data_IF_045461893709
#
_entry.id   IF_045461893709
#
_cell.length_a   1.000
_cell.length_b   1.000
_cell.length_c   1.000
_cell.angle_alpha   90.00
_cell.angle_beta   90.00
_cell.angle_gamma   90.00
#
_symmetry.space_group_name_H-M   'P 1'
#
loop_
_entity.id
_entity.type
_entity.pdbx_description
1 polymer ?
#
# COMPACT_ATOMS: atom_id res chain seq x y z
N UNK A 1 -10.93 -11.43 21.85
CA UNK A 1 -10.43 -12.36 20.63
C UNK A 1 -9.37 -11.66 19.58
N UNK A 2 -7.99 -12.14 19.42
CA UNK A 2 -7.05 -11.30 18.98
C UNK A 2 -7.85 -11.26 17.47
N UNK A 3 -7.58 -10.04 16.71
CA UNK A 3 -7.81 -9.79 14.92
C UNK A 3 -7.32 -11.23 14.23
N UNK A 4 -8.07 -11.58 13.69
CA UNK A 4 -7.94 -12.76 12.76
C UNK A 4 -6.80 -12.15 11.51
N UNK A 5 -5.52 -12.53 11.46
CA UNK A 5 -4.46 -12.20 10.44
C UNK A 5 -5.39 -12.44 8.93
N UNK A 6 -5.28 -11.57 7.84
CA UNK A 6 -6.29 -11.54 6.73
C UNK A 6 -5.48 -12.80 6.27
N UNK A 7 -6.74 -13.80 5.60
CA UNK A 7 -6.81 -14.88 5.02
C UNK A 7 -7.96 -14.83 4.16
N UNK A 8 -7.76 -14.79 2.64
CA UNK A 8 -8.94 -14.91 1.55
C UNK A 8 -9.79 -16.31 2.09
N UNK A 9 -10.91 -15.58 1.65
CA UNK A 9 -11.86 -17.44 2.01
C UNK A 9 -12.93 -17.22 0.96
N UNK A 10 -13.01 -16.58 -0.05
CA UNK A 10 -13.87 -16.37 -0.73
C UNK A 10 -14.37 -14.74 -0.42
N UNK A 11 -15.60 -13.97 -1.48
CA UNK A 11 -16.04 -12.83 -1.27
C UNK A 11 -16.37 -13.04 -0.33
N UNK A 12 -16.86 -12.15 0.68
CA UNK A 12 -17.78 -11.12 1.51
C UNK A 12 -19.19 -11.39 0.75
N UNK A 13 -20.44 -12.10 1.49
CA UNK A 13 -21.47 -11.96 1.37
C UNK A 13 -22.05 -10.81 1.83
N UNK A 14 -22.37 -9.63 0.72
CA UNK A 14 -22.71 -8.57 1.37
C UNK A 14 -24.88 -8.37 1.34
N UNK A 15 -25.14 -9.51 1.13
CA UNK A 15 -26.44 -9.60 1.05
C UNK A 15 -27.00 -9.88 2.49
N UNK A 16 -26.62 -9.94 3.34
CA UNK A 16 -26.46 -10.10 4.89
C UNK A 16 -27.12 -8.75 6.02
N UNK A 17 -27.68 -9.18 6.43
CA UNK A 17 -28.42 -7.91 7.18
C UNK A 17 -27.18 -7.13 8.14
N UNK A 18 -27.48 -5.84 8.28
CA UNK A 18 -26.52 -5.28 8.46
C UNK A 18 -27.63 -4.78 10.25
N UNK A 19 -26.68 -5.64 11.32
CA UNK A 19 -26.89 -5.42 12.55
C UNK A 19 -26.50 -4.32 13.07
N UNK A 20 -27.39 -3.14 13.24
CA UNK A 20 -26.85 -1.56 13.48
C UNK A 20 -26.89 -1.77 14.73
N UNK A 21 -27.36 -2.91 15.68
CA UNK A 21 -27.48 -2.66 16.86
C UNK A 21 -25.85 -2.47 17.68
N UNK A 22 -24.86 -3.32 16.50
CA UNK A 22 -23.26 -3.74 17.00
C UNK A 22 -22.52 -1.98 16.99
N UNK A 23 -23.11 -1.29 16.67
CA UNK A 23 -22.78 0.37 16.19
C UNK A 23 -23.28 1.11 17.83
N UNK A 24 -24.06 0.95 18.53
CA UNK A 24 -24.37 1.33 20.12
C UNK A 24 -23.31 1.31 20.59
N UNK A 25 -23.30 2.82 21.20
CA UNK A 25 -21.87 3.09 22.28
C UNK A 25 -20.42 3.20 21.48
N UNK A 26 -20.22 2.51 20.31
CA UNK A 26 -19.02 2.98 19.89
C UNK A 26 -18.59 4.04 19.79
N UNK A 27 -17.00 4.77 19.42
CA UNK A 27 -16.43 5.66 19.23
C UNK A 27 -16.00 6.11 17.14
N UNK A 28 -16.43 6.79 16.99
CA UNK A 28 -16.58 6.50 15.71
C UNK A 28 -15.71 7.95 15.10
N UNK A 29 -14.65 7.72 14.13
CA UNK A 29 -14.02 9.17 13.43
C UNK A 29 -14.37 9.25 12.19
N UNK A 30 -15.00 10.15 11.69
CA UNK A 30 -15.40 10.19 10.04
C UNK A 30 -14.40 11.88 10.15
N UNK A 31 -13.56 11.66 9.04
CA UNK A 31 -12.73 12.80 8.07
C UNK A 31 -13.74 12.79 6.76
N UNK A 32 -13.82 14.11 6.67
CA UNK A 32 -14.91 14.71 5.46
C UNK A 32 -16.17 14.52 5.57
N UNK A 33 -16.45 14.72 7.07
CA UNK A 33 -17.82 14.33 7.54
C UNK A 33 -18.83 15.69 7.35
N UNK A 34 -18.41 16.60 6.58
CA UNK A 34 -19.70 18.04 6.82
C UNK A 34 -20.71 17.57 5.41
N UNK A 35 -19.85 17.20 4.41
CA UNK A 35 -20.37 17.11 3.43
C UNK A 35 -20.89 15.55 2.86
N UNK A 36 -21.75 15.36 1.87
CA UNK A 36 -21.80 13.96 0.89
C UNK A 36 -21.70 12.52 1.42
N UNK A 37 -20.82 11.36 1.26
CA UNK A 37 -20.78 10.67 1.39
C UNK A 37 -20.04 10.69 3.10
N UNK A 38 -19.64 11.46 3.51
CA UNK A 38 -18.80 11.50 4.95
C UNK A 38 -20.02 11.97 6.01
N UNK A 39 -20.81 13.20 5.32
CA UNK A 39 -21.93 13.63 6.33
C UNK A 39 -23.39 12.43 6.51
N UNK A 40 -23.90 11.64 5.23
CA UNK A 40 -24.58 9.97 5.18
C UNK A 40 -23.95 9.49 6.22
N UNK A 41 -22.42 8.91 6.03
CA UNK A 41 -22.39 8.58 6.95
C UNK A 41 -22.37 8.32 8.90
N UNK A 42 -22.02 10.27 9.00
CA UNK A 42 -22.11 10.30 10.26
C UNK A 42 -23.95 9.93 10.75
N UNK A 43 -24.45 10.80 9.98
CA UNK A 43 -25.93 10.81 10.43
C UNK A 43 -26.27 9.06 10.73
N UNK A 44 -25.80 8.34 9.55
CA UNK A 44 -26.49 6.89 9.39
C UNK A 44 -25.57 6.13 11.43
N UNK A 45 -24.41 6.33 11.70
CA UNK A 45 -23.86 6.20 12.68
C UNK A 45 -24.36 6.50 14.35
N UNK A 46 -24.59 8.31 14.00
CA UNK A 46 -25.47 8.82 15.02
C UNK A 46 -27.09 7.87 15.24
N UNK A 47 -27.78 7.97 14.19
CA UNK A 47 -29.01 7.41 14.11
C UNK A 47 -28.92 5.61 15.12
N UNK A 48 -27.68 5.17 14.51
CA UNK A 48 -27.39 3.52 15.12
C UNK A 48 -26.97 3.82 16.71
N UNK A 49 -27.00 5.01 17.39
CA UNK A 49 -26.36 5.09 18.67
C UNK A 49 -24.88 5.28 18.57
N UNK A 50 -24.20 5.07 17.75
CA UNK A 50 -22.39 5.70 17.94
C UNK A 50 -22.38 7.14 18.61
N UNK A 51 -21.02 7.32 19.33
CA UNK A 51 -20.64 8.84 19.66
C UNK A 51 -19.75 8.83 18.41
N UNK A 52 -20.44 9.63 17.18
CA UNK A 52 -19.45 10.17 15.96
C UNK A 52 -18.84 11.59 16.05
N UNK A 53 -17.28 11.57 16.23
CA UNK A 53 -16.29 12.85 15.90
C UNK A 53 -16.32 12.72 14.34
N UNK A 54 -16.77 14.26 13.86
CA UNK A 54 -16.22 14.28 12.17
C UNK A 54 -15.24 15.91 11.84
N UNK A 55 -14.97 15.50 11.04
CA UNK A 55 -14.26 16.81 10.46
C UNK A 55 -14.22 17.10 8.89
N UNK A 56 -13.96 18.35 8.95
CA UNK A 56 -13.99 18.87 7.38
C UNK A 56 -13.64 20.25 7.95
N UNK A 57 -13.34 20.97 6.75
CA UNK A 57 -12.42 22.30 6.31
C UNK A 57 -13.78 23.21 6.21
N UNK A 58 -14.94 22.36 5.93
CA UNK A 58 -15.88 23.21 5.99
C UNK A 58 -17.12 23.38 6.70
N UNK A 59 -17.56 24.51 7.62
CA UNK A 59 -17.67 25.54 8.64
C UNK A 59 -19.54 24.63 8.78
N UNK A 60 -20.41 24.41 7.88
CA UNK A 60 -20.95 23.43 7.49
C UNK A 60 -21.46 22.64 8.88
N UNK A 61 -20.48 21.59 9.00
CA UNK A 61 -20.39 20.93 9.75
C UNK A 61 -20.92 21.23 11.53
N UNK A 62 -20.59 22.18 11.91
CA UNK A 62 -21.22 23.29 12.94
C UNK A 62 -23.09 23.20 12.71
N UNK A 63 -23.47 22.87 11.77
CA UNK A 63 -24.71 22.81 11.55
C UNK A 63 -25.36 21.58 11.48
N UNK A 64 -24.70 20.40 11.13
CA UNK A 64 -24.85 18.93 11.19
C UNK A 64 -24.68 18.54 12.37
N UNK A 65 -23.51 19.02 13.00
CA UNK A 65 -23.46 18.75 14.60
C UNK A 65 -24.90 19.54 15.58
N UNK A 66 -25.10 20.69 15.14
CA UNK A 66 -26.19 21.03 16.00
C UNK A 66 -28.20 20.57 15.23
N UNK A 67 -28.00 19.85 14.21
CA UNK A 67 -29.08 19.06 13.82
C UNK A 67 -29.19 17.47 14.56
N UNK A 68 -27.99 16.98 14.79
CA UNK A 68 -27.89 15.51 15.12
C UNK A 68 -28.20 15.92 16.86
N UNK A 69 -27.74 16.44 17.48
CA UNK A 69 -27.84 17.10 18.91
C UNK A 69 -29.46 17.36 19.27
N UNK A 70 -29.98 18.20 18.73
CA UNK A 70 -31.02 18.38 18.99
C UNK A 70 -32.01 16.96 18.26
N UNK A 71 -31.59 16.42 17.12
CA UNK A 71 -32.30 14.72 17.40
C UNK A 71 -32.04 13.85 18.31
N UNK A 72 -30.57 13.91 18.79
CA UNK A 72 -30.26 12.61 19.43
C UNK A 72 -29.36 12.73 20.48
N UNK A 73 -29.52 14.07 21.38
CA UNK A 73 -28.38 14.24 22.18
C UNK A 73 -27.11 14.62 22.00
N UNK A 74 -26.48 14.70 23.06
CA UNK A 74 -25.20 14.84 22.83
C UNK A 74 -24.49 13.24 22.35
N UNK A 75 -24.08 13.43 21.51
CA UNK A 75 -23.75 12.21 20.86
C UNK A 75 -22.83 12.52 19.59
N UNK A 76 -22.60 13.61 18.90
CA UNK A 76 -21.61 13.68 18.05
C UNK A 76 -20.73 15.10 17.89
N UNK A 77 -19.78 15.48 17.40
CA UNK A 77 -19.18 16.68 18.01
C UNK A 77 -18.29 16.76 16.32
N UNK A 78 -18.44 17.93 16.12
CA UNK A 78 -17.81 18.86 14.79
C UNK A 78 -16.45 19.16 15.11
N UNK A 79 -15.45 19.07 14.55
CA UNK A 79 -13.82 19.73 14.63
C UNK A 79 -13.80 20.16 13.04
N UNK A 80 -13.21 21.42 12.75
CA UNK A 80 -12.70 21.74 12.24
C UNK A 80 -11.56 22.08 11.77
N UNK A 81 -11.16 21.08 10.88
CA UNK A 81 -9.80 20.23 10.59
C UNK A 81 -9.35 20.23 9.03
N UNK A 82 -8.25 20.96 8.51
CA UNK A 82 -7.31 20.58 7.14
C UNK A 82 -6.75 18.67 7.95
N UNK A 83 -6.96 17.96 7.11
CA UNK A 83 -6.51 16.64 7.32
C UNK A 83 -5.14 16.35 6.96
N UNK A 84 -4.62 18.00 6.44
CA UNK A 84 -3.06 17.81 6.06
C UNK A 84 -2.34 18.49 7.35
N UNK A 85 -2.96 19.28 8.45
CA UNK A 85 -2.22 19.73 9.55
C UNK A 85 -2.42 18.06 10.54
N UNK A 86 -1.13 18.13 11.32
CA UNK A 86 -0.85 17.03 11.98
C UNK A 86 -1.76 16.94 13.20
N UNK A 87 -1.19 18.97 13.80
CA UNK A 87 -1.82 19.11 14.88
C UNK A 87 -3.71 19.22 14.99
N UNK A 88 -4.59 19.57 14.01
CA UNK A 88 -5.38 19.35 13.48
C UNK A 88 -6.30 18.23 13.93
N UNK A 89 -5.23 17.07 12.94
CA UNK A 89 -5.91 15.65 13.31
C UNK A 89 -5.58 15.15 14.83
N UNK A 90 -4.85 15.74 15.37
CA UNK A 90 -4.53 15.01 16.62
C UNK A 90 -5.09 15.84 17.46
N UNK A 91 -5.80 17.26 17.36
CA UNK A 91 -7.14 17.73 18.13
C UNK A 91 -8.57 16.97 18.26
N UNK A 92 -8.65 16.58 16.83
CA UNK A 92 -9.62 15.54 16.59
C UNK A 92 -10.02 14.11 17.07
N UNK A 93 -8.70 13.31 16.79
CA UNK A 93 -8.40 12.28 17.86
C UNK A 93 -8.92 12.36 19.49
N UNK A 94 -8.57 13.52 20.09
CA UNK A 94 -8.27 14.10 21.46
C UNK A 94 -10.12 14.06 21.59
N UNK A 95 -10.43 14.79 21.44
CA UNK A 95 -12.06 15.16 20.82
C UNK A 95 -12.87 13.73 21.13
N UNK A 96 -12.40 13.11 19.92
CA UNK A 96 -12.89 12.18 20.18
C UNK A 96 -12.91 10.63 21.16
N UNK A 97 -11.96 10.71 21.73
CA UNK A 97 -11.37 9.98 22.82
C UNK A 97 -12.90 10.45 24.49
N UNK A 98 -12.30 11.95 24.55
CA UNK A 98 -13.28 12.95 25.38
C UNK A 98 -14.66 12.54 25.57
N UNK A 99 -15.43 12.88 24.03
CA UNK A 99 -16.72 12.20 23.77
C UNK A 99 -17.14 10.86 24.46
N UNK A 100 -16.60 10.05 24.08
CA UNK A 100 -17.03 8.56 24.31
C UNK A 100 -16.60 8.62 25.93
N UNK A 101 -17.49 7.86 26.40
CA UNK A 101 -18.08 7.28 27.86
C UNK A 101 -16.71 6.59 28.14
N UNK A 102 -16.56 5.53 27.55
CA UNK A 102 -15.58 4.68 27.08
C UNK A 102 -13.93 5.08 27.25
N UNK A 103 -13.25 6.32 27.05
CA UNK A 103 -12.40 7.21 26.84
C UNK A 103 -11.62 6.72 25.56
N UNK A 104 -12.24 5.95 24.17
CA UNK A 104 -11.34 4.96 23.65
C UNK A 104 -12.03 5.24 22.13
N UNK A 105 -11.12 4.83 20.86
CA UNK A 105 -12.13 4.99 19.68
C UNK A 105 -12.35 3.44 18.88
N UNK A 106 -13.22 3.50 18.27
CA UNK A 106 -13.41 1.77 17.65
C UNK A 106 -13.18 1.83 16.39
N UNK A 107 -13.69 3.09 15.77
CA UNK A 107 -13.61 2.90 14.05
C UNK A 107 -13.56 4.24 13.76
N UNK A 108 -12.35 4.40 13.01
CA UNK A 108 -11.87 5.57 12.24
C UNK A 108 -11.91 5.63 10.86
N UNK A 109 -12.85 6.08 10.31
CA UNK A 109 -13.24 6.39 8.59
C UNK A 109 -12.31 7.50 7.77
N UNK A 110 -10.94 7.05 7.55
CA UNK A 110 -10.71 8.10 6.50
C UNK A 110 -11.16 8.50 5.38
N UNK A 111 -12.14 8.67 4.90
CA UNK A 111 -13.14 9.40 3.80
C UNK A 111 -12.47 10.72 3.16
N UNK A 112 -12.32 11.77 3.73
CA UNK A 112 -11.64 13.03 3.46
C UNK A 112 -11.08 13.01 2.22
N UNK A 113 -11.33 13.64 1.02
CA UNK A 113 -10.78 13.45 -0.43
C UNK A 113 -11.59 14.47 -1.22
N UNK A 114 -10.51 15.24 -1.94
CA UNK A 114 -10.92 15.78 -3.24
C UNK A 114 -10.71 15.24 -4.55
N UNK A 115 -11.15 16.02 -5.46
CA UNK A 115 -11.27 15.32 -6.77
C UNK A 115 -11.30 17.30 -7.76
N UNK A 116 -10.25 17.87 -8.52
CA UNK A 116 -9.92 18.78 -8.96
C UNK A 116 -9.23 18.06 -10.28
N UNK A 117 -9.46 19.12 -11.37
CA UNK A 117 -8.47 18.93 -12.64
C UNK A 117 -6.76 19.33 -12.15
N UNK A 118 -6.18 17.91 -12.58
CA UNK A 118 -4.82 18.40 -13.34
C UNK A 118 -4.16 18.78 -14.06
N UNK A 119 -5.23 18.87 -14.93
CA UNK A 119 -4.42 19.08 -16.64
C UNK A 119 -4.49 20.86 -16.67
N UNK A 120 -3.22 21.06 -17.41
CA UNK A 120 -2.89 22.47 -17.56
C UNK A 120 -3.81 23.06 -18.67
N UNK A 121 -3.90 24.23 -19.13
CA UNK A 121 -4.11 24.52 -20.70
C UNK A 121 -2.92 24.51 -21.23
N UNK A 122 -3.09 23.91 -22.57
CA UNK A 122 -2.23 23.99 -23.49
C UNK A 122 -2.19 25.10 -23.87
N UNK A 123 -2.32 26.45 -24.01
CA UNK A 123 -2.06 27.73 -24.14
C UNK A 123 -1.15 28.73 -22.67
N UNK A 124 -1.06 27.85 -22.00
CA UNK A 124 -0.55 28.74 -20.98
C UNK A 124 1.14 28.24 -20.68
N UNK A 125 2.15 29.28 -19.91
CA UNK A 125 3.53 28.46 -19.75
C UNK A 125 3.32 27.50 -18.54
N UNK A 126 4.34 26.76 -18.99
CA UNK A 126 4.52 25.13 -18.26
C UNK A 126 4.38 25.59 -16.96
N UNK A 127 3.26 25.28 -16.18
CA UNK A 127 3.46 25.86 -14.75
C UNK A 127 3.93 24.89 -13.53
N UNK A 128 4.55 24.49 -12.53
CA UNK A 128 4.75 23.19 -11.66
C UNK A 128 3.36 23.43 -11.02
N UNK A 129 2.89 22.32 -11.46
CA UNK A 129 1.35 21.65 -10.47
C UNK A 129 1.43 21.78 -8.93
N UNK A 130 0.40 23.00 -8.17
CA UNK A 130 0.26 22.65 -6.62
C UNK A 130 -0.29 21.11 -6.46
N UNK A 131 0.94 20.07 -5.96
CA UNK A 131 0.20 18.91 -5.17
C UNK A 131 -0.53 18.55 -4.52
N UNK A 132 -1.75 19.32 -4.57
CA UNK A 132 -2.68 19.69 -3.27
C UNK A 132 -3.95 18.38 -2.87
N UNK A 133 -4.00 17.47 -4.13
CA UNK A 133 -4.90 16.22 -4.14
C UNK A 133 -4.21 15.20 -3.65
N UNK A 134 -2.65 14.93 -3.82
CA UNK A 134 -1.80 14.26 -2.87
C UNK A 134 -1.46 14.73 -1.86
N UNK A 135 -1.43 15.35 -1.30
CA UNK A 135 -1.27 16.29 0.19
C UNK A 135 -3.04 15.83 1.15
N UNK A 136 -3.94 15.76 0.06
CA UNK A 136 -5.10 15.79 1.26
C UNK A 136 -5.30 14.56 0.97
N UNK A 137 -5.40 13.57 0.23
CA UNK A 137 -5.94 12.24 -0.42
C UNK A 137 -4.73 11.03 -0.09
N UNK A 138 -3.75 11.29 0.07
CA UNK A 138 -2.65 10.32 0.49
C UNK A 138 -1.94 10.70 1.74
N UNK A 139 -1.03 12.13 1.47
CA UNK A 139 -0.51 12.36 3.00
C UNK A 139 -1.52 12.60 3.99
N UNK A 140 -2.71 13.17 3.80
CA UNK A 140 -3.64 13.73 5.05
C UNK A 140 -4.04 12.25 5.59
N UNK A 141 -4.38 11.30 4.40
CA UNK A 141 -5.09 9.72 5.25
C UNK A 141 -4.03 9.32 6.07
N UNK A 142 -2.67 8.98 5.51
CA UNK A 142 -1.66 8.69 6.02
C UNK A 142 -1.14 9.00 7.72
N UNK A 143 -1.73 10.47 7.80
CA UNK A 143 -1.24 10.92 8.88
C UNK A 143 -2.68 10.39 9.99
N UNK A 144 -4.01 10.23 9.84
CA UNK A 144 -4.88 9.76 9.87
C UNK A 144 -4.74 8.16 10.17
N UNK A 145 -3.86 7.29 10.07
CA UNK A 145 -3.34 5.91 9.82
C UNK A 145 -2.83 5.67 10.86
N UNK A 146 -1.83 7.06 11.21
CA UNK A 146 -1.13 7.02 12.02
C UNK A 146 -1.46 7.56 13.55
N UNK A 147 -2.31 8.40 13.51
CA UNK A 147 -2.85 8.22 14.50
C UNK A 147 -3.63 7.67 14.94
N UNK A 148 -4.53 7.01 14.32
CA UNK A 148 -5.22 5.50 14.57
C UNK A 148 -4.57 4.72 15.08
N UNK A 149 -3.38 4.40 14.81
CA UNK A 149 -2.77 3.22 15.18
C UNK A 149 -2.79 3.03 16.97
N UNK A 150 -2.09 4.52 16.86
CA UNK A 150 -1.50 5.10 17.98
C UNK A 150 -2.52 5.14 19.10
N UNK A 151 -3.46 5.59 19.06
CA UNK A 151 -5.16 5.38 20.11
C UNK A 151 -5.13 4.23 19.94
N UNK A 152 -5.02 3.71 19.01
CA UNK A 152 -6.14 2.21 19.09
C UNK A 152 -4.81 1.60 19.87
N UNK A 153 -3.39 1.39 20.08
CA UNK A 153 -2.68 0.67 21.15
C UNK A 153 -2.53 0.74 22.46
N UNK A 154 -3.15 2.30 22.60
CA UNK A 154 -3.33 2.91 23.88
C UNK A 154 -4.62 2.81 24.97
N UNK A 155 -5.96 2.04 23.94
CA UNK A 155 -6.96 1.61 24.53
C UNK A 155 -6.55 0.07 24.72
N UNK A 156 -7.75 -0.70 25.87
CA UNK A 156 -7.40 -1.85 26.06
C UNK A 156 -8.29 -2.92 24.91
N UNK A 157 -7.66 -3.64 24.68
CA UNK A 157 -7.97 -4.95 23.84
C UNK A 157 -9.25 -5.74 24.44
N UNK A 158 -10.31 -5.41 24.44
CA UNK A 158 -11.37 -6.11 24.95
C UNK A 158 -12.62 -6.30 23.85
N UNK A 159 -12.96 -7.53 24.44
CA UNK A 159 -14.34 -8.06 22.77
C UNK A 159 -15.34 -7.24 22.73
N UNK A 160 -15.64 -6.14 23.89
CA UNK A 160 -16.96 -5.46 23.37
C UNK A 160 -16.43 -4.14 22.52
N UNK A 161 -14.99 -4.15 22.60
CA UNK A 161 -14.50 -2.90 21.74
C UNK A 161 -14.19 -3.09 20.29
N UNK A 162 -14.05 -2.28 19.34
CA UNK A 162 -13.53 -2.52 18.19
C UNK A 162 -12.17 -2.01 17.68
N UNK A 163 -11.20 -1.85 16.60
CA UNK A 163 -9.99 -1.25 16.62
C UNK A 163 -9.78 -1.48 14.92
N UNK A 164 -11.05 -0.92 14.01
CA UNK A 164 -11.23 -1.00 12.95
C UNK A 164 -10.81 0.34 12.19
N UNK A 165 -9.86 0.30 11.16
CA UNK A 165 -9.65 1.39 10.16
C UNK A 165 -10.01 1.11 8.81
N UNK A 166 -11.06 2.35 8.62
CA UNK A 166 -11.83 2.24 7.20
C UNK A 166 -11.08 2.90 6.14
N UNK A 167 -10.88 2.98 4.49
CA UNK A 167 -10.05 3.99 4.15
C UNK A 167 -11.35 3.89 2.93
N UNK A 168 -11.27 4.83 2.69
CA UNK A 168 -11.73 5.08 1.19
C UNK A 168 -11.59 5.79 0.25
N UNK A 169 -11.17 5.09 -0.47
CA UNK A 169 -10.43 4.54 -2.09
C UNK A 169 -11.61 5.37 -2.75
N UNK A 170 -11.39 4.45 -4.24
CA UNK A 170 -11.77 4.87 -5.75
C UNK A 170 -12.22 3.42 -6.38
N UNK A 171 -13.19 3.29 -6.52
CA UNK A 171 -12.62 2.28 -7.98
C UNK A 171 -12.09 2.80 -9.16
N UNK A 172 -12.46 4.42 -9.87
CA UNK A 172 -12.00 4.66 -10.65
C UNK A 172 -10.45 5.45 -10.23
N UNK A 173 -9.06 4.78 -10.12
CA UNK A 173 -7.97 5.00 -9.66
C UNK A 173 -7.70 4.43 -8.82
N UNK A 174 -8.55 3.07 -8.01
CA UNK A 174 -7.73 1.68 -7.34
C UNK A 174 -7.85 0.06 -9.04
N UNK A 175 -8.84 0.58 -9.43
CA UNK A 175 -8.70 -0.68 -10.96
C UNK A 175 -8.73 -0.33 -11.91
N UNK A 176 -9.73 1.21 -11.63
CA UNK A 176 -9.96 1.37 -13.52
C UNK A 176 -8.80 2.74 -13.73
N UNK A 177 -8.65 2.85 -14.59
CA UNK A 177 -8.15 3.55 -15.74
C UNK A 177 -8.70 4.52 -15.48
N UNK A 178 -8.25 5.67 -15.29
CA UNK A 178 -8.78 7.24 -14.93
C UNK A 178 -8.04 8.35 -15.64
N UNK A 179 -7.92 8.57 -17.22
CA UNK A 179 -7.03 9.33 -17.63
C UNK A 179 -6.93 11.17 -17.37
N UNK A 180 -8.17 11.43 -16.88
CA UNK A 180 -8.61 13.03 -17.12
C UNK A 180 -8.31 13.72 -15.26
N UNK A 181 -7.51 12.71 -14.54
CA UNK A 181 -7.22 13.16 -13.22
C UNK A 181 -5.40 12.61 -12.90
N UNK A 182 -5.04 12.76 -13.10
CA UNK A 182 -3.37 11.66 -12.79
C UNK A 182 -3.18 11.72 -11.48
N UNK A 183 -2.94 13.12 -10.46
CA UNK A 183 -2.67 13.46 -9.01
C UNK A 183 -4.00 12.08 -8.38
N UNK A 184 -5.52 12.33 -8.39
CA UNK A 184 -6.53 11.43 -8.07
C UNK A 184 -6.26 10.38 -8.28
N UNK A 185 -5.94 9.67 -9.33
CA UNK A 185 -5.91 8.46 -9.48
C UNK A 185 -4.54 8.10 -8.83
N UNK A 186 -3.40 8.75 -9.04
CA UNK A 186 -2.41 8.42 -8.35
C UNK A 186 -2.36 7.81 -6.72
N UNK A 187 -3.23 9.04 -6.27
CA UNK A 187 -3.52 8.82 -4.78
C UNK A 187 -4.42 7.89 -4.32
N UNK A 188 -5.06 7.53 -5.40
CA UNK A 188 -6.04 6.35 -5.35
C UNK A 188 -5.26 5.33 -5.06
N UNK A 189 -4.65 4.87 -6.48
CA UNK A 189 -3.75 3.73 -6.03
C UNK A 189 -2.85 3.42 -5.13
N UNK A 190 -2.23 5.06 -5.06
CA UNK A 190 -1.46 4.56 -3.56
C UNK A 190 -2.17 4.64 -2.58
N UNK A 191 -3.23 4.72 -1.88
CA UNK A 191 -4.00 3.97 -0.85
C UNK A 191 -4.59 2.51 -1.00
N UNK A 192 -4.62 2.11 -2.13
CA UNK A 192 -5.07 0.67 -2.74
C UNK A 192 -3.76 -0.19 -2.14
N UNK A 193 -2.57 0.09 -2.60
CA UNK A 193 -1.65 -0.48 -2.14
C UNK A 193 -1.29 -0.06 -1.44
N UNK A 194 -1.22 1.04 -0.52
CA UNK A 194 -1.14 1.41 0.87
C UNK A 194 -2.39 -0.11 1.99
N UNK A 195 -3.52 -0.12 1.47
CA UNK A 195 -4.37 -1.03 2.28
C UNK A 195 -3.52 -2.13 2.09
N UNK A 196 -3.10 -3.00 0.53
CA UNK A 196 -2.41 -4.23 0.71
C UNK A 196 -1.46 -4.27 1.57
N UNK A 197 -0.33 -3.24 2.16
CA UNK A 197 0.73 -3.16 2.81
C UNK A 197 -0.08 -3.91 4.38
N UNK A 198 -0.77 -2.47 4.66
CA UNK A 198 -0.73 -2.83 6.35
C UNK A 198 -2.43 -3.75 6.56
N UNK A 199 -3.20 -4.17 5.27
CA UNK A 199 -3.98 -5.09 6.56
C UNK A 199 -3.08 -6.57 6.62
N UNK A 200 -2.33 -6.64 6.10
CA UNK A 200 -1.30 -8.23 6.72
C UNK A 200 -0.49 -7.71 8.03
N UNK A 201 0.01 -6.16 8.48
CA UNK A 201 0.65 -6.37 9.04
C UNK A 201 0.11 -5.57 10.34
N UNK A 202 -1.01 -5.10 10.39
CA UNK A 202 -2.20 -4.48 11.48
C UNK A 202 -2.45 -5.21 12.34
N UNK A 203 -3.26 -7.07 12.27
CA UNK A 203 -3.72 -7.58 13.04
C UNK A 203 -2.85 -7.89 14.07
N UNK A 204 -1.38 -7.50 13.82
CA UNK A 204 -0.67 -7.93 15.14
C UNK A 204 -0.51 -6.83 16.16
N UNK A 205 -1.23 -6.09 15.44
CA UNK A 205 -1.66 -4.68 17.25
C UNK A 205 -3.11 -4.81 17.39
N UNK A 206 -3.48 -5.79 16.92
CA UNK A 206 -5.35 -5.67 17.26
C UNK A 206 -5.80 -5.14 16.09
N UNK A 207 -5.53 -4.63 15.08
CA UNK A 207 -6.29 -3.87 14.00
C UNK A 207 -6.70 -4.25 12.95
N UNK A 208 -7.99 -4.51 12.38
CA UNK A 208 -8.44 -4.51 11.45
C UNK A 208 -8.25 -3.28 10.14
N UNK A 209 -8.16 -3.58 9.14
CA UNK A 209 -8.22 -2.42 7.66
C UNK A 209 -8.73 -3.02 6.89
N UNK A 210 -9.58 -2.35 6.43
CA UNK A 210 -10.94 -3.00 4.75
C UNK A 210 -10.71 -1.40 4.60
N UNK A 211 -11.21 -1.70 2.95
CA UNK A 211 -10.93 -0.70 2.03
C UNK A 211 -12.48 -0.76 1.08
N UNK A 212 -13.54 0.41 0.96
CA UNK A 212 -13.98 0.65 0.50
C UNK A 212 -14.21 1.53 -0.97
N UNK A 213 -14.26 1.24 -1.75
CA UNK A 213 -14.04 2.05 -3.15
C UNK A 213 -15.17 2.56 -4.15
N UNK A 214 -15.81 3.85 -3.59
CA UNK A 214 -17.54 4.37 -4.28
C UNK A 214 -16.51 3.97 -5.97
N UNK A 215 -17.91 3.99 -6.62
CA UNK A 215 -17.64 4.34 -8.13
C UNK A 215 -19.25 5.34 -8.56
N UNK A 216 -19.04 6.50 -9.39
CA UNK A 216 -20.00 7.51 -9.74
C UNK A 216 -21.01 7.30 -8.64
N UNK A 217 -20.57 8.11 -7.36
CA UNK A 217 -21.74 8.22 -6.54
C UNK A 217 -22.35 9.51 -7.15
N UNK A 218 -23.96 9.71 -6.78
CA UNK A 218 -24.45 10.65 -6.80
C UNK A 218 -24.10 11.64 -5.92
N UNK A 219 -23.85 12.74 -6.08
CA UNK A 219 -23.54 13.87 -4.88
C UNK A 219 -23.73 15.47 -5.61
N UNK A 220 -24.17 16.01 -4.70
CA UNK A 220 -24.46 17.15 -4.96
C UNK A 220 -22.97 18.48 -6.12
N UNK A 221 -21.67 17.70 -5.84
CA UNK A 221 -20.78 18.02 -6.67
C UNK A 221 -20.68 18.01 -7.76
N UNK A 222 -21.35 17.49 -8.73
CA UNK A 222 -21.39 17.34 -9.83
C UNK A 222 -22.65 18.36 -10.69
N UNK A 223 -21.93 19.09 -11.69
CA UNK A 223 -23.00 19.96 -12.35
C UNK A 223 -23.69 18.95 -12.92
N UNK A 224 -25.51 19.73 -12.91
CA UNK A 224 -26.46 18.29 -13.42
C UNK A 224 -26.35 18.02 -14.86
N UNK A 225 -25.88 19.34 -15.78
CA UNK A 225 -25.94 18.48 -16.97
C UNK A 225 -24.18 17.56 -17.68
N UNK A 226 -23.88 17.69 -16.54
CA UNK A 226 -22.46 16.49 -16.79
C UNK A 226 -22.96 15.06 -16.34
N UNK A 227 -23.97 15.11 -14.78
CA UNK A 227 -24.67 13.74 -14.42
C UNK A 227 -25.34 13.21 -15.43
N UNK A 228 -26.26 14.14 -16.30
CA UNK A 228 -27.25 14.08 -17.24
C UNK A 228 -26.09 13.39 -18.47
N UNK A 229 -24.93 13.87 -19.19
CA UNK A 229 -24.42 13.19 -20.04
C UNK A 229 -23.45 11.89 -19.38
N UNK A 230 -23.52 11.99 -18.67
CA UNK A 230 -22.49 10.26 -18.24
C UNK A 230 -23.84 9.37 -17.88
N UNK A 231 -25.39 9.69 -17.67
CA UNK A 231 -26.43 8.94 -17.78
C UNK A 231 -26.72 8.45 -19.31
N UNK A 232 -26.80 9.72 -19.69
CA UNK A 232 -26.64 9.29 -21.66
C UNK A 232 -25.79 8.17 -21.85
N UNK A 233 -24.80 8.28 -21.81
CA UNK A 233 -23.56 7.61 -21.57
C UNK A 233 -23.77 6.13 -21.58
N UNK A 234 -24.49 5.59 -20.58
CA UNK A 234 -25.19 4.55 -20.06
C UNK A 234 -24.37 4.50 -18.33
N UNK A 235 -23.66 5.45 -17.60
CA UNK A 235 -23.75 5.54 -16.53
C UNK A 235 -24.50 5.49 -15.71
N UNK A 236 -24.53 4.13 -14.73
CA UNK A 236 -25.08 4.19 -13.45
C UNK A 236 -24.98 4.77 -12.37
N UNK A 237 -25.50 5.05 -11.29
CA UNK A 237 -24.80 5.90 -10.32
C UNK A 237 -25.12 5.19 -8.76
N UNK A 238 -24.56 4.81 -7.83
CA UNK A 238 -24.73 4.71 -6.43
C UNK A 238 -25.04 5.39 -5.93
N UNK A 239 -25.66 5.54 -4.63
CA UNK A 239 -26.24 6.49 -3.87
C UNK A 239 -25.67 6.67 -2.42
N UNK A 240 -25.40 7.83 -1.93
CA UNK A 240 -24.51 8.21 -0.58
C UNK A 240 -25.03 7.34 0.60
N UNK A 241 -25.99 6.77 0.36
CA UNK A 241 -26.76 6.07 1.63
C UNK A 241 -26.18 4.73 1.45
N UNK A 242 -25.70 3.96 -0.18
CA UNK A 242 -25.21 2.87 0.01
C UNK A 242 -23.48 2.82 0.29
N UNK A 243 -22.75 3.97 0.28
CA UNK A 243 -21.77 4.23 1.20
C UNK A 243 -21.68 3.98 2.24
N UNK A 244 -22.66 4.75 3.62
CA UNK A 244 -23.20 4.82 4.73
C UNK A 244 -23.18 3.11 5.42
N UNK A 245 -23.72 2.33 4.51
CA UNK A 245 -24.62 1.07 4.31
C UNK A 245 -23.46 0.15 4.57
N UNK A 246 -22.39 0.62 3.31
CA UNK A 246 -21.54 -0.30 3.39
C UNK A 246 -20.30 -0.49 4.74
N UNK A 247 -20.29 1.35 5.05
CA UNK A 247 -19.17 1.59 6.31
C UNK A 247 -19.82 1.06 7.35
N UNK A 248 -20.78 1.27 7.30
CA UNK A 248 -21.63 0.48 8.81
C UNK A 248 -21.75 -0.93 8.87
N UNK A 249 -22.05 -1.87 8.18
CA UNK A 249 -22.14 -3.05 7.65
C UNK A 249 -20.25 -3.57 8.24
N UNK A 250 -18.86 -2.87 7.60
CA UNK A 250 -18.03 -3.17 8.09
C UNK A 250 -17.52 -2.87 9.75
N UNK A 251 -17.93 -1.65 10.37
CA UNK A 251 -18.05 -1.02 11.83
C UNK A 251 -18.77 -1.84 12.53
N UNK A 252 -19.55 -2.88 12.23
CA UNK A 252 -20.85 -4.09 13.07
C UNK A 252 -20.21 -5.20 13.02
N UNK A 253 -19.36 -5.83 11.87
CA UNK A 253 -19.12 -6.80 11.48
C UNK A 253 -17.47 -6.85 11.74
N UNK A 254 -17.18 -7.83 12.80
CA UNK A 254 -15.63 -8.14 13.13
C UNK A 254 -14.69 -8.86 12.77
N UNK A 255 -15.50 -9.99 11.89
CA UNK A 255 -14.98 -10.65 11.21
C UNK A 255 -14.19 -10.07 9.78
N UNK A 256 -14.44 -9.19 9.57
CA UNK A 256 -14.10 -8.20 8.38
C UNK A 256 -12.65 -7.95 8.39
N UNK A 257 -11.96 -8.04 7.99
CA UNK A 257 -10.52 -7.61 7.94
C UNK A 257 -9.78 -8.30 6.50
N UNK A 258 -9.15 -6.89 5.92
CA UNK A 258 -8.34 -7.06 4.71
C UNK A 258 -9.15 -6.93 3.30
N UNK A 259 -10.63 -7.33 3.62
CA UNK A 259 -11.44 -7.20 2.24
C UNK A 259 -11.69 -5.83 1.82
N UNK A 260 -12.00 -5.47 0.54
CA UNK A 260 -11.86 -4.60 -0.37
C UNK A 260 -13.84 -4.64 -0.77
N UNK A 261 -14.47 -3.30 -0.49
CA UNK A 261 -15.72 -3.36 -1.03
C UNK A 261 -15.79 -2.49 -2.25
N UNK A 262 -16.89 -2.48 -3.39
CA UNK A 262 -16.83 -1.92 -4.03
C UNK A 262 -18.79 -0.70 -3.81
N UNK A 263 -18.63 0.04 -4.12
CA UNK A 263 -19.98 1.13 -4.35
C UNK A 263 -20.54 0.71 -5.41
N UNK A 264 -21.92 0.02 -5.90
CA UNK A 264 -21.94 -0.32 -6.91
C UNK A 264 -23.83 0.23 -7.06
N UNK A 265 -23.85 0.78 -8.64
CA UNK A 265 -25.54 1.19 -8.63
C UNK A 265 -26.23 -0.54 -8.05
N UNK A 266 -27.75 0.06 -7.69
CA UNK A 266 -28.62 -1.16 -7.10
C UNK A 266 -28.74 -2.23 -8.14
N UNK A 267 -28.75 -1.81 -9.73
CA UNK A 267 -28.77 -2.77 -10.96
C UNK A 267 -27.78 -3.78 -10.86
N UNK A 268 -27.00 -3.81 -10.22
CA UNK A 268 -25.36 -4.48 -9.87
C UNK A 268 -25.36 -5.54 -8.30
N UNK A 269 -25.90 -4.53 -7.69
CA UNK A 269 -26.00 -5.36 -6.18
C UNK A 269 -26.63 -4.49 -5.75
N UNK A 270 -27.67 -5.40 -5.18
CA UNK A 270 -29.33 -4.76 -4.76
C UNK A 270 -29.33 -3.60 -3.38
N UNK A 271 -27.97 -4.28 -2.46
CA UNK A 271 -27.23 -3.28 -1.14
C UNK A 271 -26.71 -2.42 -1.64
N UNK A 272 -26.18 -1.69 -3.00
CA UNK A 272 -25.67 -1.01 -3.00
C UNK A 272 -24.26 -1.38 -2.88
N UNK A 273 -23.31 -2.08 -2.48
CA UNK A 273 -22.26 -2.54 -2.32
C UNK A 273 -21.92 -3.97 -2.55
N UNK A 274 -20.54 -4.69 -2.69
CA UNK A 274 -20.23 -5.97 -2.67
C UNK A 274 -19.30 -5.55 -2.75
N UNK A 275 -18.73 -6.85 -2.54
CA UNK A 275 -17.20 -7.57 -2.40
C UNK A 275 -16.15 -7.33 -3.27
N UNK A 276 -15.47 -6.66 -3.88
CA UNK A 276 -14.65 -6.23 -5.31
C UNK A 276 -14.02 -8.12 -5.69
N UNK A 277 -13.54 -8.91 -5.04
CA UNK A 277 -12.98 -10.17 -5.34
C UNK A 277 -12.06 -10.45 -6.08
N UNK A 278 -11.07 -8.61 -6.20
CA UNK A 278 -9.74 -8.46 -7.26
C UNK A 278 -8.24 -8.55 -6.39
N UNK A 279 -8.31 -8.07 -5.12
CA UNK A 279 -7.44 -7.39 -4.45
C UNK A 279 -6.93 -9.08 -3.36
N UNK A 280 -6.85 -10.22 -3.53
CA UNK A 280 -6.38 -11.32 -3.53
C UNK A 280 -5.53 -11.48 -4.83
N UNK A 281 -4.25 -11.92 -4.07
CA UNK A 281 -2.97 -12.49 -4.27
C UNK A 281 -3.18 -13.41 -4.37
N UNK A 282 -4.08 -14.43 -5.36
CA UNK A 282 -3.92 -15.95 -5.07
C UNK A 282 -2.19 -16.45 -5.58
N UNK A 283 -1.47 -16.52 -4.26
CA UNK A 283 0.04 -17.63 -4.05
C UNK A 283 -0.07 -18.64 -5.74
N UNK A 284 -0.29 -17.72 -6.81
CA UNK A 284 0.48 -18.59 -7.67
C UNK A 284 1.48 -19.59 -7.90
N UNK A 285 2.20 -20.79 -8.53
CA UNK A 285 3.19 -21.22 -8.13
C UNK A 285 4.52 -20.49 -8.94
N UNK A 286 4.06 -19.65 -9.71
CA UNK A 286 5.12 -18.61 -10.21
C UNK A 286 5.64 -17.47 -9.23
N UNK A 287 5.03 -17.37 -8.01
CA UNK A 287 5.62 -16.50 -6.38
C UNK A 287 6.42 -16.77 -5.60
N UNK A 288 6.75 -17.97 -6.23
CA UNK A 288 7.64 -18.92 -5.46
C UNK A 288 8.83 -17.94 -5.59
N UNK A 289 9.13 -17.79 -7.27
CA UNK A 289 10.08 -16.73 -7.44
C UNK A 289 10.09 -15.29 -6.74
N UNK A 290 9.59 -14.60 -6.28
CA UNK A 290 9.44 -13.69 -5.32
C UNK A 290 9.80 -14.05 -3.81
N UNK A 291 9.51 -15.33 -3.56
CA UNK A 291 9.75 -15.83 -2.21
C UNK A 291 11.57 -16.50 -2.72
N UNK A 292 11.63 -16.39 -3.14
CA UNK A 292 13.37 -17.19 -3.53
C UNK A 292 14.13 -15.56 -3.50
N UNK A 293 14.94 -15.56 -2.55
CA UNK A 293 16.25 -14.58 -2.48
C UNK A 293 17.67 -14.91 -3.40
N UNK A 294 17.79 -14.02 -4.31
CA UNK A 294 19.10 -14.45 -4.83
C UNK A 294 20.59 -13.72 -4.48
N UNK A 295 20.42 -13.21 -3.32
CA UNK A 295 21.82 -12.71 -2.56
C UNK A 295 22.01 -13.66 -1.69
N UNK A 296 23.10 -14.49 -1.67
CA UNK A 296 23.13 -15.89 -1.13
C UNK A 296 24.61 -16.64 -0.80
N UNK A 297 24.96 -17.30 0.18
CA UNK A 297 26.09 -17.91 0.62
C UNK A 297 25.70 -18.90 1.86
N UNK A 298 26.49 -20.10 1.45
CA UNK A 298 26.08 -21.16 2.64
C UNK A 298 27.19 -22.32 2.17
N UNK A 299 26.55 -23.37 2.49
CA UNK A 299 27.90 -25.12 2.97
C UNK A 299 27.41 -25.63 1.78
N UNK A 300 28.32 -26.50 0.56
CA UNK A 300 28.20 -27.39 0.00
C UNK A 300 27.94 -28.99 1.11
N UNK A 301 26.73 -29.25 0.91
CA UNK A 301 26.64 -30.76 1.89
C UNK A 301 26.22 -31.88 0.83
N UNK A 302 26.32 -31.84 -0.16
CA UNK A 302 26.01 -32.66 -1.02
C UNK A 302 26.23 -32.06 -2.22
N UNK A 303 27.18 -33.13 -3.49
CA UNK A 303 27.66 -32.87 -4.55
C UNK A 303 26.95 -33.49 -5.90
N UNK A 304 26.79 -33.31 -6.62
CA UNK A 304 25.83 -34.24 -8.10
C UNK A 304 27.05 -34.78 -8.66
N UNK A 305 26.94 -35.93 -9.55
CA UNK A 305 28.15 -36.73 -9.74
C UNK A 305 28.66 -36.43 -10.95
N UNK A 306 28.48 -34.90 -11.51
CA UNK A 306 29.27 -34.19 -12.82
C UNK A 306 30.20 -32.80 -12.22
N UNK A 307 29.89 -32.64 -10.55
CA UNK A 307 30.74 -31.71 -10.21
C UNK A 307 32.29 -32.48 -9.52
N UNK A 308 32.48 -31.67 -10.47
CA UNK A 308 34.32 -31.86 -10.01
C UNK A 308 35.04 -30.83 -9.12
N UNK A 309 35.06 -29.71 -9.22
CA UNK A 309 35.58 -28.57 -8.69
C UNK A 309 35.07 -28.25 -7.40
N UNK A 310 34.42 -28.64 -6.63
CA UNK A 310 33.65 -28.43 -5.33
C UNK A 310 33.96 -29.64 -4.30
N UNK A 311 34.08 -29.24 -3.15
CA UNK A 311 33.97 -30.82 -2.38
C UNK A 311 32.64 -30.59 -0.87
N UNK A 312 32.34 -30.95 -0.88
CA UNK A 312 31.68 -31.33 0.44
C UNK A 312 32.10 -30.79 1.57
N UNK A 313 31.50 -29.84 1.85
CA UNK A 313 31.52 -28.43 3.18
C UNK A 313 32.66 -27.28 2.85
N UNK A 314 32.90 -27.27 1.46
CA UNK A 314 32.91 -25.78 0.86
C UNK A 314 31.89 -24.71 1.41
N UNK A 315 32.79 -23.68 1.47
CA UNK A 315 31.45 -22.29 2.04
C UNK A 315 31.33 -21.25 0.21
N UNK A 316 30.64 -21.50 -0.25
CA UNK A 316 30.40 -20.83 -1.23
C UNK A 316 28.98 -19.76 -1.81
N UNK A 317 29.76 -18.74 -2.63
CA UNK A 317 28.20 -17.68 -2.23
C UNK A 317 28.04 -18.00 -4.12
N UNK A 318 26.59 -17.22 -4.25
CA UNK A 318 26.22 -17.51 -5.36
C UNK A 318 25.64 -16.21 -6.48
N UNK A 319 26.30 -16.42 -7.78
CA UNK A 319 25.83 -15.96 -9.00
C UNK A 319 24.14 -16.37 -9.17
N UNK A 320 23.02 -15.74 -9.34
CA UNK A 320 21.77 -15.92 -9.92
C UNK A 320 21.80 -16.93 -10.93
N UNK A 321 22.46 -16.07 -12.22
CA UNK A 321 22.32 -16.38 -13.55
C UNK A 321 23.85 -16.63 -13.92
N UNK A 322 24.01 -17.89 -14.25
CA UNK A 322 25.77 -18.06 -14.26
C UNK A 322 25.87 -17.90 -15.78
N UNK A 323 24.87 -18.31 -16.75
CA UNK A 323 24.78 -18.53 -18.33
C UNK A 323 24.16 -19.92 -18.13
N UNK A 324 23.53 -20.38 -19.79
CA UNK A 324 23.55 -22.25 -20.42
C UNK A 324 25.14 -22.61 -20.16
N UNK A 325 25.92 -21.73 -20.57
CA UNK A 325 27.31 -22.66 -21.22
C UNK A 325 27.42 -22.78 -22.60
N UNK A 326 26.46 -23.02 -23.16
CA UNK A 326 26.14 -23.51 -24.87
C UNK A 326 26.97 -22.85 -25.61
N UNK A 327 28.06 -23.38 -26.68
CA UNK A 327 28.76 -22.76 -27.59
C UNK A 327 27.98 -21.40 -28.42
N UNK A 328 26.88 -22.10 -28.70
CA UNK A 328 25.57 -21.16 -29.27
C UNK A 328 24.35 -20.30 -28.81
N UNK A 329 25.09 -19.89 -27.93
CA UNK A 329 23.77 -19.38 -26.74
C UNK A 329 24.31 -17.50 -27.21
N UNK A 330 23.43 -17.18 -27.65
CA UNK A 330 23.63 -15.48 -27.64
C UNK A 330 24.03 -14.77 -26.91
N UNK A 331 23.19 -15.03 -26.05
CA UNK A 331 23.64 -14.02 -24.58
C UNK A 331 25.00 -14.69 -24.17
N UNK A 332 25.28 -15.55 -23.49
CA UNK A 332 26.51 -16.22 -23.27
C UNK A 332 27.92 -16.06 -23.64
N UNK A 333 27.82 -16.34 -26.00
CA UNK A 333 28.70 -15.97 -26.67
C UNK A 333 29.29 -14.57 -26.30
N UNK A 334 28.55 -13.14 -26.06
CA UNK A 334 28.84 -11.78 -25.80
C UNK A 334 28.47 -11.42 -24.36
N UNK A 335 29.67 -12.42 -23.46
CA UNK A 335 29.46 -11.92 -22.26
C UNK A 335 28.40 -11.40 -21.62
N UNK A 336 27.18 -11.79 -21.85
CA UNK A 336 26.04 -11.46 -21.09
C UNK A 336 25.52 -12.84 -20.46
N UNK A 337 25.74 -13.70 -19.58
CA UNK A 337 25.08 -15.11 -19.41
C UNK A 337 24.27 -14.21 -18.31
N UNK A 338 23.92 -13.15 -17.34
CA UNK A 338 22.89 -12.91 -16.95
C UNK A 338 21.70 -12.38 -17.71
N UNK A 339 21.64 -12.59 -18.69
CA UNK A 339 20.51 -12.13 -20.55
C UNK A 339 19.79 -13.91 -20.15
N UNK A 340 20.80 -14.85 -19.80
CA UNK A 340 20.48 -16.07 -20.76
C UNK A 340 19.60 -16.63 -20.00
N UNK A 341 18.08 -17.02 -21.09
CA UNK A 341 17.09 -17.38 -20.70
C UNK A 341 17.20 -19.27 -20.42
N UNK A 342 18.60 -19.52 -20.85
CA UNK A 342 18.72 -21.14 -20.68
C UNK A 342 19.48 -21.27 -19.75
N UNK A 343 19.67 -20.63 -18.93
CA UNK A 343 20.62 -20.37 -18.08
C UNK A 343 19.82 -20.86 -16.56
N UNK A 344 20.47 -21.60 -15.61
CA UNK A 344 19.87 -21.79 -14.09
C UNK A 344 19.54 -20.60 -13.95
N UNK A 345 18.61 -19.92 -12.96
CA UNK A 345 17.93 -18.93 -12.61
C UNK A 345 17.85 -18.95 -10.67
N UNK A 346 18.79 -18.96 -10.12
CA UNK A 346 18.81 -19.37 -8.84
C UNK A 346 18.21 -18.55 -8.16
N UNK A 347 17.58 -18.24 -7.06
CA UNK A 347 16.52 -17.62 -6.12
C UNK A 347 16.10 -16.11 -7.20
N UNK A 348 15.91 -16.16 -8.62
CA UNK A 348 15.23 -15.96 -9.40
C UNK A 348 13.96 -16.57 -9.43
N UNK A 349 14.13 -17.22 -10.39
CA UNK A 349 12.47 -18.61 -11.06
C UNK A 349 12.97 -20.02 -10.20
N UNK A 350 13.75 -19.86 -9.43
CA UNK A 350 13.95 -21.11 -8.51
C UNK A 350 14.28 -21.38 -7.26
N UNK A 351 14.34 -22.48 -6.26
CA UNK A 351 14.35 -22.45 -4.78
C UNK A 351 16.33 -21.87 -4.47
N UNK A 352 16.32 -21.13 -3.83
CA UNK A 352 17.53 -20.19 -3.14
C UNK A 352 17.25 -20.82 -1.62
N UNK A 353 17.88 -19.71 -0.95
CA UNK A 353 18.64 -19.58 0.53
C UNK A 353 17.30 -19.03 1.14
N UNK A 354 15.98 -19.24 1.22
CA UNK A 354 15.08 -19.08 1.80
C UNK A 354 14.66 -20.38 2.06
N UNK A 355 14.77 -21.50 1.39
CA UNK A 355 14.93 -22.77 1.72
C UNK A 355 16.31 -23.55 2.55
N UNK A 356 15.94 -24.18 2.95
CA UNK A 356 17.17 -24.80 3.82
C UNK A 356 17.86 -25.80 3.13
N UNK A 357 17.77 -26.04 1.88
CA UNK A 357 18.73 -26.74 1.13
C UNK A 357 18.13 -25.95 -0.69
N UNK A 358 19.01 -25.83 -1.25
CA UNK A 358 18.83 -25.51 -2.59
C UNK A 358 20.12 -26.24 -3.42
N UNK A 359 18.96 -26.37 -4.95
CA UNK A 359 19.86 -27.31 -5.68
C UNK A 359 20.86 -25.97 -6.66
N UNK A 360 21.86 -26.11 -6.83
CA UNK A 360 22.21 -25.20 -7.59
C UNK A 360 23.52 -25.36 -8.58
N UNK A 361 23.72 -24.99 -9.80
CA UNK A 361 24.83 -25.15 -11.03
C UNK A 361 25.89 -24.72 -10.29
N UNK A 362 27.00 -25.41 -10.81
CA UNK A 362 28.28 -25.09 -10.80
C UNK A 362 29.03 -24.37 -11.16
N UNK A 363 28.55 -23.80 -12.04
CA UNK A 363 28.83 -22.73 -12.87
C UNK A 363 28.41 -21.33 -12.06
N UNK A 364 27.34 -21.35 -11.29
CA UNK A 364 26.60 -19.97 -10.26
C UNK A 364 27.74 -20.20 -9.21
N UNK A 365 28.21 -21.11 -8.78
CA UNK A 365 28.94 -21.31 -7.42
C UNK A 365 30.19 -20.25 -7.79
N UNK A 366 30.78 -19.26 -6.37
CA UNK A 366 31.91 -19.04 -6.24
C UNK A 366 32.17 -19.22 -4.64
N UNK A 367 33.76 -19.85 -4.80
CA UNK A 367 33.96 -20.30 -3.61
C UNK A 367 34.18 -18.42 -2.56
N UNK A 368 34.07 -18.33 -1.70
CA UNK A 368 34.17 -17.31 -0.43
C UNK A 368 35.87 -17.61 0.40
N UNK A 369 36.46 -16.48 -0.29
CA UNK A 369 37.77 -16.26 0.46
C UNK A 369 37.70 -16.64 2.19
N UNK A 370 39.17 -16.49 2.39
CA UNK A 370 39.05 -16.84 3.62
C UNK A 370 39.21 -15.30 4.29
N UNK A 371 38.39 -15.61 5.08
CA UNK A 371 38.17 -13.85 5.69
C UNK A 371 37.32 -13.02 5.33
N UNK A 372 36.25 -13.76 4.54
CA UNK A 372 35.74 -13.00 4.24
C UNK A 372 33.85 -13.74 4.43
N UNK A 373 32.93 -13.10 5.13
CA UNK A 373 32.05 -13.05 6.36
C UNK A 373 31.15 -13.51 5.12
N UNK A 374 30.13 -14.63 5.25
CA UNK A 374 28.90 -15.28 4.92
C UNK A 374 28.23 -14.02 3.86
N UNK A 375 27.63 -13.19 4.78
CA UNK A 375 27.18 -12.29 4.63
C UNK A 375 27.65 -10.68 3.74
N UNK A 376 28.97 -11.11 3.75
CA UNK A 376 29.57 -10.05 3.03
C UNK A 376 29.66 -10.77 1.50
N UNK A 377 29.63 -12.25 1.55
CA UNK A 377 29.98 -12.79 0.33
C UNK A 377 28.73 -12.74 -0.40
N UNK A 378 27.49 -13.11 0.52
CA UNK A 378 26.13 -12.94 -0.25
C UNK A 378 25.71 -11.48 -1.23
N UNK A 379 26.52 -10.59 -0.66
CA UNK A 379 25.95 -9.29 -1.28
C UNK A 379 26.73 -8.78 -1.96
N UNK A 380 28.57 -9.55 -2.15
CA UNK A 380 29.25 -9.69 -3.29
C UNK A 380 29.09 -10.31 -4.53
N UNK A 381 28.20 -10.86 -4.79
CA UNK A 381 27.74 -11.71 -5.88
C UNK A 381 26.61 -11.06 -6.43
N UNK A 382 25.77 -9.97 -5.90
CA UNK A 382 24.79 -9.36 -6.52
C UNK A 382 25.16 -8.07 -6.51
N UNK A 383 25.01 -7.60 -5.13
CA UNK A 383 25.27 -5.94 -5.23
C UNK A 383 26.55 -5.10 -5.78
N UNK A 384 27.42 -5.73 -5.16
CA UNK A 384 28.70 -5.11 -5.31
C UNK A 384 29.07 -5.75 -7.08
N UNK A 385 29.08 -6.98 -7.38
CA UNK A 385 29.18 -7.31 -8.64
C UNK A 385 28.75 -6.92 -10.27
N UNK A 386 27.06 -6.57 -9.71
CA UNK A 386 25.76 -5.52 -10.29
C UNK A 386 27.04 -3.99 -10.72
N UNK A 387 27.61 -3.46 -9.55
CA UNK A 387 28.07 -2.03 -9.58
C UNK A 387 29.60 -2.23 -10.12
N UNK A 388 30.18 -3.31 -10.30
CA UNK A 388 31.27 -3.51 -10.71
C UNK A 388 31.43 -3.82 -12.00
N UNK A 389 30.09 -4.52 -12.70
CA UNK A 389 30.16 -4.84 -13.76
C UNK A 389 29.66 -3.79 -14.68
N UNK A 390 28.63 -2.71 -13.83
CA UNK A 390 28.68 -1.46 -14.71
C UNK A 390 29.92 -0.37 -14.61
N UNK A 391 30.31 -0.27 -13.46
CA UNK A 391 31.65 0.60 -13.61
C UNK A 391 32.58 0.75 -15.07
N UNK A 392 33.24 -1.12 -14.14
CA UNK A 392 34.60 -1.80 -15.03
C UNK A 392 34.04 -1.88 -16.47
N UNK A 393 33.39 -2.96 -16.33
CA UNK A 393 32.91 -3.75 -17.62
C UNK A 393 32.12 -2.96 -19.18
N UNK A 394 31.32 -2.07 -17.88
CA UNK A 394 30.43 -1.54 -19.32
C UNK A 394 30.66 0.12 -19.28
N UNK A 395 30.64 0.76 -18.57
CA UNK A 395 31.09 2.21 -18.47
C UNK A 395 33.22 2.15 -18.40
N UNK A 396 33.77 0.65 -18.65
CA UNK A 396 35.16 0.73 -18.74
C UNK A 396 35.76 2.35 -17.79
N UNK A 397 35.06 2.81 -16.73
CA UNK A 397 36.04 3.95 -16.33
C UNK A 397 37.25 3.36 -15.98
N UNK A 398 37.93 4.66 -16.34
CA UNK A 398 39.18 5.31 -16.05
C UNK A 398 40.03 6.01 -14.74
N UNK A 399 40.88 6.36 -14.67
CA UNK A 399 41.34 6.84 -13.87
C UNK A 399 41.75 8.27 -13.91
N UNK A 400 41.64 8.59 -14.91
CA UNK A 400 41.49 10.11 -15.87
C UNK A 400 39.95 10.53 -16.25
N UNK A 401 38.96 9.86 -15.65
CA UNK A 401 37.54 10.20 -15.65
C UNK A 401 37.15 10.64 -14.53
N UNK A 402 35.90 11.70 -14.43
CA UNK A 402 35.01 11.73 -13.70
C UNK A 402 33.87 11.05 -14.22
N UNK A 403 33.59 11.41 -12.71
CA UNK A 403 32.04 10.16 -12.87
C UNK A 403 31.28 11.14 -11.91
N UNK A 404 30.10 11.95 -12.20
CA UNK A 404 29.13 11.80 -11.33
C UNK A 404 27.90 11.09 -11.00
N UNK A 405 27.57 10.91 -9.73
CA UNK A 405 27.14 9.99 -8.87
C UNK A 405 25.98 10.49 -8.38
N UNK A 406 24.76 10.43 -9.25
CA UNK A 406 23.58 10.39 -8.46
C UNK A 406 22.58 9.14 -7.17
N UNK A 407 22.52 9.78 -6.03
CA UNK A 407 21.89 8.60 -5.30
C UNK A 407 23.16 7.90 -4.77
N UNK A 408 23.66 7.55 -3.39
CA UNK A 408 24.85 6.80 -1.89
C UNK A 408 23.64 5.96 -1.57
N UNK A 409 22.98 5.55 -1.91
CA UNK A 409 22.28 4.31 -1.39
C UNK A 409 23.18 2.95 -1.40
N UNK A 410 22.18 2.13 -1.04
CA UNK A 410 23.28 0.60 -0.90
C UNK A 410 24.23 0.53 -2.09
N UNK A 411 23.60 0.45 -3.55
CA UNK A 411 24.27 0.62 -4.58
C UNK A 411 25.13 1.52 -5.14
N UNK A 412 24.93 2.86 -4.55
CA UNK A 412 25.33 3.90 -4.80
C UNK A 412 26.66 3.78 -4.29
N UNK A 413 26.74 3.44 -2.56
CA UNK A 413 28.08 3.12 -1.91
C UNK A 413 28.88 2.35 -2.77
N UNK A 414 28.73 1.58 -3.51
CA UNK A 414 29.41 0.06 -3.72
C UNK A 414 29.79 1.16 -4.99
N UNK A 415 29.16 2.09 -6.03
CA UNK A 415 29.58 2.35 -7.14
C UNK A 415 30.86 3.22 -6.56
N UNK A 416 30.64 3.93 -5.78
CA UNK A 416 31.46 5.12 -4.98
C UNK A 416 33.21 4.22 -4.65
N UNK A 417 32.99 2.78 -4.28
CA UNK A 417 33.77 2.22 -3.39
C UNK A 417 34.84 1.86 -5.21
N UNK A 418 33.65 1.38 -6.03
CA UNK A 418 34.36 1.06 -7.37
C UNK A 418 35.25 1.66 -7.98
N UNK A 419 34.59 3.20 -8.29
CA UNK A 419 35.62 3.92 -8.78
C UNK A 419 36.43 4.80 -7.99
N UNK A 420 36.39 4.60 -6.61
CA UNK A 420 37.51 5.32 -6.17
C UNK A 420 38.67 4.18 -5.95
N UNK A 421 38.26 2.81 -6.39
CA UNK A 421 39.42 2.18 -6.40
C UNK A 421 40.19 1.81 -7.93
N UNK A 422 39.31 2.32 -8.72
CA UNK A 422 40.01 2.86 -9.76
C UNK A 422 40.81 3.81 -10.05
N UNK A 423 40.62 4.48 -8.88
CA UNK A 423 41.14 5.88 -9.21
C UNK A 423 40.79 7.27 -9.91
N UNK A 424 39.78 7.03 -10.25
CA UNK A 424 38.85 8.05 -11.27
C UNK A 424 38.47 8.68 -10.03
N UNK A 425 38.01 10.09 -10.33
CA UNK A 425 37.03 11.19 -9.52
C UNK A 425 36.05 11.12 -9.61
N UNK A 426 35.09 11.32 -8.51
CA UNK A 426 34.06 11.05 -8.47
C UNK A 426 33.10 12.16 -7.38
N UNK A 427 32.19 12.76 -8.07
CA UNK A 427 31.40 13.81 -7.97
C UNK A 427 29.97 13.03 -7.40
N UNK A 428 29.43 13.07 -5.84
CA UNK A 428 28.00 12.53 -5.44
C UNK A 428 27.44 13.69 -5.37
N UNK A 429 25.85 13.37 -5.40
CA UNK A 429 24.69 14.42 -5.09
C UNK A 429 23.84 13.37 -4.49
N UNK A 430 23.84 13.88 -2.97
CA UNK A 430 22.09 12.71 -2.65
C UNK A 430 21.56 14.05 -1.93
N UNK A 431 20.42 13.41 -1.31
CA UNK A 431 19.38 14.30 -1.17
C UNK A 431 19.31 13.90 0.75
N UNK A 432 20.14 12.99 1.35
CA UNK A 432 20.28 12.61 2.57
C UNK A 432 21.37 12.81 3.64
#
# INVERSE_FOLDING_TARGET
>A
MPVRKYTYKGPVDHTLPIDRSQAKGKSIIVTGGANGMGESCVRAFVAAGAFVTFADVNERGYEVEKELTEAHGNCCKFVKCDITSWEGQKNMFETAKKLSPANSIDVVLANAGISRSSGDNPNDEPQKPALNILNTNLTGSLYTFKLAVHYFRKQPDTEKRDRCFIITGSLNGGWVDSPGNWEYTAAKYALHGFTKVVRRSSPEQGIRIVYVAPCWIRSAIRPPHYEKWLMDQGVEFGEQEDVANCMMRIACDKSLNGQSFQITPRSVAKEGFMDIDRDDYKDRPEDAYFKAGHQSCGRIVKLGDQVKDFQIGDVVAMLAVPGCGASDCPECTRDKPQLCERSHHSGISQDSFHAQYAAIDQRGLVRVPKGVTSSEAAIACDAITTVYHAVKRRAEVQASHTVFLFGLGGLGFNVLQAVHNIGARVIVSDIR
#
